data_IF_051875935888
#
_entry.id   IF_051875935888
#
_cell.length_a   1.000
_cell.length_b   1.000
_cell.length_c   1.000
_cell.angle_alpha   90.00
_cell.angle_beta   90.00
_cell.angle_gamma   90.00
#
_symmetry.space_group_name_H-M   'P 1'
#
loop_
_entity.id
_entity.type
_entity.pdbx_description
1 polymer ?
#
# COMPACT_ATOMS: atom_id res chain seq x y z
N UNK A 1 -16.71 17.83 -10.22
CA UNK A 1 -16.37 16.37 -10.27
C UNK A 1 -14.72 15.72 -11.22
N UNK A 2 -14.32 16.69 -11.69
CA UNK A 2 -12.63 16.24 -12.34
C UNK A 2 -11.97 15.69 -11.66
N UNK A 3 -11.38 16.51 -10.69
CA UNK A 3 -10.52 16.36 -9.32
C UNK A 3 -11.05 14.91 -8.48
N UNK A 4 -12.25 14.82 -8.63
CA UNK A 4 -12.23 13.45 -7.55
C UNK A 4 -11.90 12.25 -8.81
N UNK A 5 -12.27 12.33 -9.72
CA UNK A 5 -12.06 10.88 -10.83
C UNK A 5 -10.30 11.08 -10.98
N UNK A 6 -9.91 12.73 -11.17
CA UNK A 6 -8.28 12.57 -10.77
C UNK A 6 -7.92 11.79 -9.28
N UNK A 7 -8.58 12.20 -8.46
CA UNK A 7 -7.76 11.96 -6.83
C UNK A 7 -7.82 9.54 -7.11
N UNK A 8 -9.18 9.14 -7.75
CA UNK A 8 -9.13 8.39 -7.59
C UNK A 8 -8.00 7.72 -8.31
N UNK A 9 -7.99 7.71 -9.76
CA UNK A 9 -7.27 6.98 -10.26
C UNK A 9 -5.28 6.79 -10.09
N UNK A 10 -4.90 8.45 -9.48
CA UNK A 10 -3.89 8.33 -8.77
C UNK A 10 -3.87 7.71 -7.31
N UNK A 11 -4.36 8.05 -6.67
CA UNK A 11 -4.67 7.04 -5.58
C UNK A 11 -4.70 5.82 -5.56
N UNK A 12 -5.73 5.14 -6.20
CA UNK A 12 -5.48 3.68 -6.40
C UNK A 12 -4.23 3.47 -6.62
N UNK A 13 -3.58 3.69 -7.95
CA UNK A 13 -2.37 3.90 -8.57
C UNK A 13 -1.25 3.63 -7.71
N UNK A 14 -1.28 4.93 -7.10
CA UNK A 14 -0.40 4.93 -5.86
C UNK A 14 0.00 3.96 -4.56
N UNK A 15 -1.14 3.45 -4.59
CA UNK A 15 -1.94 2.54 -3.29
C UNK A 15 -1.30 1.12 -3.66
N UNK A 16 -1.96 0.88 -5.05
CA UNK A 16 -1.25 -0.78 -5.63
C UNK A 16 0.41 -0.30 -5.75
N UNK A 17 0.65 0.25 -6.24
CA UNK A 17 2.52 0.89 -6.57
C UNK A 17 3.03 0.67 -4.91
N UNK A 18 2.56 1.06 -4.10
CA UNK A 18 3.11 1.31 -2.80
C UNK A 18 3.09 -0.41 -1.63
N UNK A 19 1.51 -0.82 -2.30
CA UNK A 19 1.78 -2.28 -1.73
C UNK A 19 2.65 -3.20 -2.34
N UNK A 20 2.82 -3.02 -3.60
CA UNK A 20 3.95 -3.55 -4.67
C UNK A 20 5.24 -3.80 -4.07
N UNK A 21 5.81 -2.43 -3.53
CA UNK A 21 6.83 -2.15 -3.13
C UNK A 21 6.98 -2.63 -1.67
N UNK A 22 6.08 -2.65 -0.78
CA UNK A 22 6.36 -3.24 0.82
C UNK A 22 6.48 -4.55 0.63
N UNK A 23 5.80 -5.28 -0.43
CA UNK A 23 5.82 -6.45 -0.43
C UNK A 23 7.13 -6.93 -1.24
N UNK A 24 7.77 -6.72 -2.16
CA UNK A 24 9.07 -6.23 -2.62
C UNK A 24 10.13 -6.35 -1.82
N UNK A 25 9.89 -5.03 -0.83
CA UNK A 25 11.11 -4.98 0.38
C UNK A 25 11.13 -6.48 1.67
N UNK A 26 9.84 -6.71 1.59
CA UNK A 26 9.85 -7.96 2.28
C UNK A 26 10.04 -9.31 1.51
N UNK A 27 9.99 -9.48 0.74
CA UNK A 27 9.94 -10.58 0.20
C UNK A 27 11.75 -10.79 0.01
N UNK A 28 12.53 -9.53 -0.20
CA UNK A 28 13.84 -9.61 -0.96
C UNK A 28 14.46 -9.47 1.16
N UNK A 29 13.98 -8.90 1.74
CA UNK A 29 14.48 -9.34 3.38
C UNK A 29 14.33 -10.89 3.30
N UNK A 30 13.33 -11.82 3.43
CA UNK A 30 13.40 -12.71 3.22
C UNK A 30 14.14 -13.52 2.57
N UNK A 31 14.77 -13.36 1.65
CA UNK A 31 15.68 -14.05 0.94
C UNK A 31 17.03 -13.59 1.12
N UNK A 32 17.57 -12.91 1.69
CA UNK A 32 18.67 -12.47 2.05
C UNK A 32 19.21 -12.75 3.28
N UNK A 33 17.65 -13.11 4.68
CA UNK A 33 17.66 -13.50 5.47
C UNK A 33 18.10 -14.68 6.03
N UNK A 34 18.86 -15.45 7.09
CA UNK A 34 18.44 -16.76 7.29
C UNK A 34 17.60 -16.85 8.02
N UNK A 35 16.98 -16.18 8.41
CA UNK A 35 15.65 -16.31 9.47
C UNK A 35 14.61 -15.62 8.56
N UNK A 36 13.17 -16.35 8.82
CA UNK A 36 12.26 -15.63 8.16
C UNK A 36 12.06 -14.07 8.85
N UNK A 37 12.20 -13.14 8.31
CA UNK A 37 11.76 -11.55 8.53
C UNK A 37 10.43 -11.96 8.97
N UNK A 38 9.29 -11.92 8.38
CA UNK A 38 8.15 -12.13 8.24
C UNK A 38 7.28 -13.07 7.48
N UNK A 39 6.29 -14.17 8.02
CA UNK A 39 5.33 -14.85 7.15
C UNK A 39 4.74 -14.30 6.13
N UNK A 40 4.41 -14.76 5.37
CA UNK A 40 4.07 -14.74 3.80
C UNK A 40 2.72 -14.00 4.35
N UNK A 41 1.90 -14.37 4.90
CA UNK A 41 0.20 -14.30 5.53
C UNK A 41 0.08 -12.74 6.10
N UNK A 42 1.16 -12.44 6.98
CA UNK A 42 1.41 -11.23 7.40
C UNK A 42 1.99 -10.21 6.52
N UNK A 43 2.75 -10.85 5.72
CA UNK A 43 3.73 -9.58 4.57
C UNK A 43 2.26 -9.12 3.49
N UNK A 44 1.31 -10.43 3.13
CA UNK A 44 0.25 -10.22 2.41
C UNK A 44 -0.75 -8.90 3.02
N UNK A 45 -1.16 -9.54 4.58
CA UNK A 45 -2.42 -8.81 5.16
C UNK A 45 -1.59 -7.43 5.15
N UNK A 46 0.30 -7.20 5.35
CA UNK A 46 0.56 -5.70 5.69
C UNK A 46 0.52 -4.97 4.24
N UNK A 47 0.94 -5.19 3.18
CA UNK A 47 1.23 -4.55 2.12
C UNK A 47 0.22 -4.56 1.70
N UNK A 48 -1.66 -5.14 2.26
CA UNK A 48 -2.90 -4.55 1.78
C UNK A 48 -3.67 -3.57 2.27
N UNK A 49 -3.31 -3.61 3.88
CA UNK A 49 -4.10 -2.80 4.90
C UNK A 49 -3.46 -1.52 4.71
N UNK A 50 -1.87 -1.42 4.33
CA UNK A 50 -1.20 -0.15 4.92
C UNK A 50 -1.52 0.64 3.80
N UNK A 51 -1.79 0.60 2.42
CA UNK A 51 -2.17 1.60 1.26
C UNK A 51 -3.59 1.97 1.29
N UNK A 52 -4.26 0.62 2.04
CA UNK A 52 -5.81 0.71 1.51
C UNK A 52 -5.92 1.81 3.06
N UNK A 53 -5.26 1.34 4.33
CA UNK A 53 -5.91 2.85 5.20
C UNK A 53 -5.21 4.01 4.68
N UNK A 54 -4.05 4.10 4.21
CA UNK A 54 -3.80 5.31 3.82
C UNK A 54 -4.50 6.21 2.53
N UNK A 55 -4.95 5.39 1.62
CA UNK A 55 -6.24 5.75 0.35
C UNK A 55 -7.25 6.20 1.18
N UNK A 56 -7.85 5.89 2.63
CA UNK A 56 -8.88 6.10 3.17
C UNK A 56 -8.78 6.94 3.62
N UNK A 57 -7.53 7.65 4.19
CA UNK A 57 -7.06 8.88 5.13
C UNK A 57 -7.02 9.97 4.24
N UNK A 58 -6.20 9.51 2.91
CA UNK A 58 -5.93 10.63 1.71
C UNK A 58 -7.67 10.89 1.45
N UNK A 59 -8.29 9.86 1.09
CA UNK A 59 -9.61 10.57 0.46
C UNK A 59 -10.40 11.37 1.68
N UNK A 60 -10.17 11.23 2.66
CA UNK A 60 -10.88 11.76 3.89
C UNK A 60 -10.40 13.27 4.07
N UNK A 61 -9.10 13.46 4.09
CA UNK A 61 -8.43 15.05 3.98
C UNK A 61 -8.72 15.80 2.60
N UNK A 62 -8.88 14.77 1.58
CA UNK A 62 -9.41 15.46 0.49
C UNK A 62 -10.64 15.90 -0.22
N UNK A 63 -11.71 14.84 0.57
CA UNK A 63 -12.90 15.13 0.98
C UNK A 63 -13.19 16.45 1.82
N UNK A 64 -12.41 16.91 2.84
CA UNK A 64 -12.54 18.67 3.70
C UNK A 64 -12.27 19.38 2.56
N UNK A 65 -11.56 19.48 1.96
CA UNK A 65 -11.49 20.35 0.89
C UNK A 65 -12.34 20.51 -0.37
#
# INVERSE_FOLDING_TARGET
MENKNIFWIFGILQSVTLGAIIFLIFRSLNMISDVEVIGTDTQIVLCTLFPLFLLIVEYTIYSKD
#
